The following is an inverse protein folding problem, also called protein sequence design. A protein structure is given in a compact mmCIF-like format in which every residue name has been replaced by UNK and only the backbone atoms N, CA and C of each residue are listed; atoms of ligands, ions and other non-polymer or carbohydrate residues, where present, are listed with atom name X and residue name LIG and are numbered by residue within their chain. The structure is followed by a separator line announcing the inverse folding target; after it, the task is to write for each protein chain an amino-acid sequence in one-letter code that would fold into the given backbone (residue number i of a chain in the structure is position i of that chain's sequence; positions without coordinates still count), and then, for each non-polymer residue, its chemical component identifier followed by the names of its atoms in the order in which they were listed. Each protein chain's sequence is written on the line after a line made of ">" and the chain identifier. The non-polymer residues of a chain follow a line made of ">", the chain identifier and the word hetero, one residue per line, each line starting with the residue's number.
data_IF_357903419108
#
_entry.id   IF_357903419108
#
_cell.length_a   1.000
_cell.length_b   1.000
_cell.length_c   1.000
_cell.angle_alpha   90.00
_cell.angle_beta   90.00
_cell.angle_gamma   90.00
#
_symmetry.space_group_name_H-M   'P 1'
#
loop_
_entity.id
_entity.type
_entity.pdbx_description
1 polymer ?
#
# COMPACT_ATOMS: atom_id res chain seq x y z
N UNK A 1 -12.60 12.34 -8.31
CA UNK A 1 -13.61 11.83 -7.18
C UNK A 1 -13.28 10.37 -6.74
N UNK A 2 -12.09 10.18 -5.47
CA UNK A 2 -11.43 9.30 -5.29
C UNK A 2 -12.65 8.39 -4.46
N UNK A 3 -12.74 7.11 -5.22
CA UNK A 3 -13.61 5.42 -4.93
C UNK A 3 -12.53 4.90 -3.79
N UNK A 4 -12.94 4.73 -2.71
CA UNK A 4 -12.75 3.22 -2.09
C UNK A 4 -13.02 2.25 -2.73
N UNK A 5 -12.14 1.35 -2.86
CA UNK A 5 -12.29 -0.22 -3.70
C UNK A 5 -11.98 -1.03 -2.78
N UNK A 6 -11.18 -0.85 -1.57
CA UNK A 6 -10.70 -2.03 -0.30
C UNK A 6 -10.27 -1.97 0.64
N UNK A 7 -10.07 -2.52 1.59
CA UNK A 7 -9.26 -1.94 3.20
C UNK A 7 -8.88 -3.22 3.23
N UNK A 8 -7.14 -3.23 3.01
CA UNK A 8 -6.21 -4.24 3.15
C UNK A 8 -5.73 -4.10 4.91
N UNK A 9 -5.21 -5.08 5.27
CA UNK A 9 -4.29 -5.12 6.44
C UNK A 9 -2.87 -5.77 5.68
N UNK A 10 -1.81 -4.68 5.77
CA UNK A 10 -0.67 -5.06 5.81
C UNK A 10 0.37 -5.29 6.77
N UNK A 11 1.44 -5.81 7.29
CA UNK A 11 2.38 -6.10 7.90
C UNK A 11 3.59 -4.86 7.55
N UNK A 12 3.83 -3.74 8.76
CA UNK A 12 5.05 -2.79 8.37
C UNK A 12 5.64 -2.81 9.35
N UNK A 13 7.14 -2.62 9.38
CA UNK A 13 7.97 -2.26 10.14
C UNK A 13 7.82 -1.34 11.17
N UNK A 14 7.94 -1.43 12.43
CA UNK A 14 7.41 -0.83 13.43
C UNK A 14 8.74 -0.40 13.99
N UNK A 15 9.78 0.73 14.47
CA UNK A 15 10.80 1.21 15.19
C UNK A 15 10.08 1.07 16.60
N UNK A 16 10.87 0.23 17.74
CA UNK A 16 10.51 0.39 18.84
C UNK A 16 11.93 0.80 19.70
N UNK A 17 11.63 1.38 21.09
CA UNK A 17 12.66 2.11 21.61
C UNK A 17 13.98 0.35 21.80
N UNK A 18 15.09 0.68 22.02
CA UNK A 18 16.20 -0.79 21.82
C UNK A 18 16.53 -0.75 20.42
N UNK A 19 16.23 -0.32 19.34
CA UNK A 19 16.23 -0.87 17.40
C UNK A 19 15.79 -1.93 16.86
N UNK A 20 14.66 -2.98 17.75
CA UNK A 20 14.16 -3.42 17.51
C UNK A 20 13.34 -3.12 16.70
N UNK A 21 13.00 -3.85 15.45
CA UNK A 21 11.94 -3.81 14.15
C UNK A 21 10.93 -4.82 14.32
N UNK A 22 10.07 -4.72 14.46
CA UNK A 22 9.06 -5.32 14.70
C UNK A 22 7.80 -5.39 13.87
N UNK A 23 7.36 -6.66 12.77
CA UNK A 23 5.92 -6.20 11.75
C UNK A 23 4.95 -5.81 12.81
N UNK A 24 4.28 -5.42 12.41
CA UNK A 24 2.71 -4.81 12.88
C UNK A 24 2.23 -4.92 11.91
N UNK A 25 0.72 -5.58 12.43
CA UNK A 25 -0.17 -5.27 11.02
C UNK A 25 -0.94 -3.87 11.14
N UNK A 26 -0.85 -3.28 10.10
CA UNK A 26 -1.55 -1.65 10.06
C UNK A 26 -2.64 -2.27 8.69
N UNK A 27 -4.04 -1.32 9.50
CA UNK A 27 -4.96 -1.46 8.19
C UNK A 27 -4.94 -0.33 7.28
N UNK A 28 -4.80 -0.14 5.92
CA UNK A 28 -4.99 0.71 4.69
C UNK A 28 -6.36 0.85 4.03
N UNK A 29 -6.90 1.85 3.93
CA UNK A 29 -7.96 1.64 2.92
C UNK A 29 -7.40 2.45 1.33
N UNK A 30 -7.48 1.43 0.69
CA UNK A 30 -7.00 1.59 -0.65
C UNK A 30 -8.49 2.42 -1.33
N UNK A 31 -8.01 3.22 -2.42
CA UNK A 31 -8.61 4.62 -2.95
C UNK A 31 -8.17 4.59 -4.51
N UNK A 32 -8.74 4.87 -5.31
CA UNK A 32 -8.78 4.65 -6.84
C UNK A 32 -9.11 6.46 -7.05
N UNK A 33 -8.48 7.26 -7.81
CA UNK A 33 -8.20 8.54 -8.20
C UNK A 33 -7.82 8.51 -9.70
N UNK A 34 -8.92 8.02 -10.88
CA UNK A 34 -8.84 7.60 -12.75
C UNK A 34 -7.33 6.86 -12.13
N UNK A 35 -6.85 6.96 -12.45
CA UNK A 35 -5.35 6.16 -13.03
C UNK A 35 -4.19 6.05 -11.89
N UNK A 36 -4.72 6.78 -10.82
CA UNK A 36 -3.72 6.83 -9.50
C UNK A 36 -4.16 6.23 -8.40
N UNK A 37 -3.91 4.80 -7.77
CA UNK A 37 -4.42 4.33 -6.40
C UNK A 37 -3.37 5.22 -5.28
N UNK A 38 -4.07 5.01 -4.42
CA UNK A 38 -3.90 5.91 -3.07
C UNK A 38 -3.91 5.07 -1.47
N UNK A 39 -3.52 4.69 -0.97
CA UNK A 39 -2.94 3.34 0.06
C UNK A 39 -3.16 4.93 1.09
N UNK A 40 -4.09 5.13 1.86
CA UNK A 40 -4.40 6.04 3.12
C UNK A 40 -4.26 4.93 4.34
N UNK A 41 -3.37 4.55 5.23
CA UNK A 41 -2.76 4.09 6.36
C UNK A 41 -4.70 4.82 7.48
N UNK A 42 -4.86 3.51 8.05
CA UNK A 42 -5.93 3.50 8.97
C UNK A 42 -5.10 4.55 10.82
N UNK A 43 -4.31 5.42 10.45
CA UNK A 43 -2.98 5.35 11.74
C UNK A 43 -3.13 6.73 12.15
N UNK A 44 -3.28 7.19 13.50
CA UNK A 44 -3.37 8.52 14.18
C UNK A 44 -1.96 8.94 14.10
N UNK A 45 -1.90 10.39 14.10
CA UNK A 45 -0.06 10.90 14.10
C UNK A 45 1.06 10.11 14.82
N UNK A 46 0.83 10.28 15.84
CA UNK A 46 2.06 9.38 16.33
C UNK A 46 2.31 8.08 16.15
N UNK A 47 1.47 7.40 15.46
CA UNK A 47 1.45 5.96 14.94
C UNK A 47 2.34 5.61 13.57
N UNK A 48 2.20 6.84 12.78
CA UNK A 48 2.34 7.23 11.28
C UNK A 48 4.07 7.24 11.95
N UNK A 49 4.26 8.18 12.79
CA UNK A 49 6.06 7.91 13.27
C UNK A 49 6.56 6.81 13.80
N UNK A 50 5.81 6.19 14.52
CA UNK A 50 6.29 4.90 15.04
C UNK A 50 6.72 3.88 13.84
N UNK A 51 5.83 4.10 12.52
CA UNK A 51 5.54 3.24 11.52
C UNK A 51 6.76 3.55 10.20
N UNK A 52 7.09 4.95 10.31
CA UNK A 52 7.94 5.65 9.36
C UNK A 52 6.58 6.27 7.89
N UNK A 53 5.95 5.49 8.13
CA UNK A 53 4.43 6.10 7.19
C UNK A 53 4.07 7.40 7.01
N UNK A 54 3.53 7.77 5.51
CA UNK A 54 3.15 8.94 5.33
C UNK A 54 1.46 8.64 5.50
N UNK A 55 0.95 10.29 5.42
CA UNK A 55 -0.28 9.82 5.76
C UNK A 55 -1.36 9.10 4.60
N UNK A 56 -0.61 9.18 3.48
CA UNK A 56 -0.80 8.87 1.95
C UNK A 56 0.19 8.11 1.10
N UNK A 57 0.10 7.01 0.45
CA UNK A 57 0.85 6.33 -0.34
C UNK A 57 0.29 6.62 -1.75
N UNK A 58 0.98 7.20 -2.52
CA UNK A 58 0.45 7.13 -3.85
C UNK A 58 1.19 6.75 -5.38
N UNK A 59 0.91 5.58 -5.71
CA UNK A 59 0.88 4.65 -6.90
C UNK A 59 0.39 4.58 -8.08
N UNK A 60 1.05 4.15 -9.00
CA UNK A 60 0.28 3.99 -10.40
C UNK A 60 0.48 2.84 -10.54
N UNK A 61 0.00 1.79 -11.41
CA UNK A 61 0.63 0.37 -12.05
C UNK A 61 0.89 0.53 -13.36
N UNK A 62 1.82 0.30 -13.70
CA UNK A 62 2.60 0.01 -14.94
C UNK A 62 3.35 -0.90 -15.30
N UNK A 63 2.82 -2.20 -16.19
CA UNK A 63 3.59 -3.24 -16.33
C UNK A 63 3.51 -4.05 -15.11
N UNK A 64 2.18 -3.84 -14.85
CA UNK A 64 1.46 -5.17 -13.76
C UNK A 64 2.77 -4.55 -12.01
N UNK A 65 3.33 -3.85 -12.42
CA UNK A 65 4.10 -3.64 -11.46
C UNK A 65 3.46 -2.25 -10.68
N UNK A 66 3.89 -1.67 -9.14
CA UNK A 66 3.81 -0.57 -8.40
C UNK A 66 4.43 0.29 -8.66
N UNK A 67 4.27 1.83 -9.38
CA UNK A 67 5.50 2.48 -8.99
C UNK A 67 5.02 3.67 -8.33
N UNK A 68 5.55 4.11 -7.02
CA UNK A 68 5.41 4.98 -6.45
C UNK A 68 5.61 6.28 -6.94
N UNK A 69 4.51 7.05 -6.42
CA UNK A 69 4.50 8.83 -7.33
C UNK A 69 5.63 9.88 -6.40
N UNK A 70 5.92 8.91 -5.06
CA UNK A 70 6.89 9.83 -4.34
C UNK A 70 8.27 9.45 -4.92
N UNK A 71 8.69 9.03 -5.90
CA UNK A 71 9.86 8.96 -6.10
C UNK A 71 10.41 7.38 -6.19
N UNK A 72 11.98 7.43 -6.70
CA UNK A 72 12.33 5.77 -7.03
C UNK A 72 13.28 5.59 -5.36
N UNK A 73 13.12 6.31 -4.27
CA UNK A 73 13.81 6.07 -3.14
C UNK A 73 12.73 6.00 -1.82
N UNK A 74 11.36 5.82 -2.43
CA UNK A 74 10.59 5.66 -1.33
C UNK A 74 10.38 4.32 -0.66
N UNK A 75 10.86 4.80 1.06
CA UNK A 75 10.95 3.51 1.51
C UNK A 75 9.80 2.50 1.95
N UNK A 76 8.73 2.94 1.41
CA UNK A 76 7.44 2.45 1.47
C UNK A 76 7.08 1.83 0.71
N UNK A 77 8.15 1.69 -0.74
CA UNK A 77 7.59 1.05 -1.80
C UNK A 77 7.46 -0.55 -1.60
N UNK A 78 7.87 -1.29 -0.79
CA UNK A 78 7.63 -2.92 -0.11
C UNK A 78 6.02 -2.44 0.00
N UNK A 79 5.17 -1.72 1.12
CA UNK A 79 3.99 -1.39 1.89
C UNK A 79 3.03 -1.60 0.38
N UNK A 80 3.38 -0.96 -0.54
CA UNK A 80 2.84 -0.77 -1.83
C UNK A 80 2.92 -2.35 -2.61
N UNK A 81 3.70 -2.70 -2.75
CA UNK A 81 4.00 -3.82 -3.53
C UNK A 81 3.17 -4.94 -2.63
N UNK A 82 3.26 -5.33 -1.37
CA UNK A 82 2.24 -5.96 -0.16
C UNK A 82 1.07 -5.87 -0.82
N UNK A 83 0.59 -4.42 -0.50
CA UNK A 83 -1.50 -4.08 -1.00
C UNK A 83 -1.29 -4.63 -2.22
N UNK A 84 -0.46 -4.66 -3.42
CA UNK A 84 -0.92 -4.95 -5.00
C UNK A 84 -1.02 -6.31 -5.17
N UNK A 85 -0.03 -7.08 -4.19
CA UNK A 85 -0.31 -9.03 -4.02
C UNK A 85 -1.56 -8.77 -3.48
N UNK A 86 -1.78 -8.44 -2.66
CA UNK A 86 -3.18 -8.66 -1.53
C UNK A 86 -4.49 -8.65 -2.62
N UNK A 87 -4.24 -7.66 -3.05
CA UNK A 87 -5.53 -6.94 -4.30
C UNK A 87 -5.43 -8.13 -5.51
N UNK A 88 -4.55 -8.29 -5.97
CA UNK A 88 -3.92 -9.34 -6.69
C UNK A 88 -5.28 -10.72 -6.46
N UNK A 89 -4.44 -11.12 -4.70
CA UNK A 89 -5.36 -12.63 -4.62
C UNK A 89 -6.57 -12.10 -4.56
N UNK A 90 -7.31 -11.00 -4.20
CA UNK A 90 -8.45 -10.86 -3.89
C UNK A 90 -9.39 -10.28 -5.27
N UNK A 91 -8.62 -10.76 -6.52
CA UNK A 91 -9.40 -10.64 -7.63
C UNK A 91 -9.72 -8.71 -8.11
N UNK A 92 -9.44 -7.93 -7.10
CA UNK A 92 -9.69 -6.76 -6.80
C UNK A 92 -8.62 -5.84 -8.20
N UNK A 93 -8.06 -6.30 -8.57
CA UNK A 93 -7.24 -5.58 -9.74
C UNK A 93 -7.78 -6.38 -10.92
N UNK A 94 -8.20 -5.74 -11.75
CA UNK A 94 -8.79 -6.29 -13.13
C UNK A 94 -7.12 -5.71 -14.01
N UNK A 95 -6.13 -7.08 -13.91
CA UNK A 95 -5.40 -6.58 -14.70
C UNK A 95 -4.47 -8.42 -14.96
N UNK A 96 -5.15 -9.31 -15.08
CA UNK A 96 -4.52 -10.29 -16.23
C UNK A 96 -5.82 -11.56 -16.15
N UNK A 97 -6.99 -11.20 -16.93
CA UNK A 97 -7.56 -12.64 -17.49
C UNK A 97 -6.27 -13.60 -17.76
N UNK A 98 -6.01 -14.30 -17.37
CA UNK A 98 -5.32 -15.75 -17.82
C UNK A 98 -6.14 -15.95 -18.83
N UNK A 99 -6.24 -15.88 -20.16
CA UNK A 99 -6.37 -16.33 -21.30
C UNK A 99 -6.62 -18.13 -21.27
N UNK A 100 -7.71 -18.06 -20.96
CA UNK A 100 -8.60 -19.60 -21.41
C UNK A 100 -8.17 -19.62 -22.86
N UNK A 101 -7.38 -20.95 -23.20
CA UNK A 101 -7.27 -21.83 -24.69
C UNK A 101 -6.89 -23.21 -24.12
#
# INVERSE_FOLDING_TARGET
>A
MKKKLATLTIEVPYKRAGNVISQHPVTFDLYQDGETYILMPQLHGPELAVANLPTELCFVIENEKPLSLRGIKDGNLHVIQDALGKLKEEGLLLGCKKGEH
#
